data_IF_506589602470
#
_entry.id   IF_506589602470
#
_cell.length_a   1.000
_cell.length_b   1.000
_cell.length_c   1.000
_cell.angle_alpha   90.00
_cell.angle_beta   90.00
_cell.angle_gamma   90.00
#
_symmetry.space_group_name_H-M   'P 1'
#
loop_
_entity.id
_entity.type
_entity.pdbx_description
1 polymer ?
#
# COMPACT_ATOMS: atom_id res chain seq x y z
N UNK A 1 -3.05 -19.01 11.41
CA UNK A 1 -3.50 -18.20 9.91
C UNK A 1 -3.18 -16.73 9.96
N UNK A 2 -2.90 -16.44 8.84
CA UNK A 2 -2.52 -14.77 9.26
C UNK A 2 -3.88 -14.00 8.53
N UNK A 3 -4.24 -13.08 9.31
CA UNK A 3 -5.54 -12.36 9.02
C UNK A 3 -5.39 -11.28 7.71
N UNK A 4 -6.08 -10.74 7.62
CA UNK A 4 -6.38 -10.50 5.81
C UNK A 4 -5.11 -8.59 6.64
N UNK A 5 -5.32 -8.16 7.51
CA UNK A 5 -4.67 -6.79 7.61
C UNK A 5 -3.50 -7.25 7.58
N UNK A 6 -3.04 -8.36 8.25
CA UNK A 6 -1.36 -9.11 8.26
C UNK A 6 -1.05 -9.49 6.74
N UNK A 7 -2.02 -10.02 5.87
CA UNK A 7 -1.76 -10.08 4.68
C UNK A 7 -1.06 -8.81 4.26
N UNK A 8 -2.16 -7.45 4.31
CA UNK A 8 -2.19 -6.01 3.25
C UNK A 8 -1.00 -5.81 4.07
N UNK A 9 -0.93 -6.17 5.68
CA UNK A 9 0.41 -5.32 5.89
C UNK A 9 1.78 -5.81 5.43
N UNK A 10 1.71 -7.47 5.00
CA UNK A 10 3.22 -7.51 4.64
C UNK A 10 3.13 -7.16 3.13
N UNK A 11 1.91 -6.92 2.15
CA UNK A 11 2.39 -6.40 1.36
C UNK A 11 2.21 -5.24 0.86
N UNK A 12 1.97 -4.48 1.46
CA UNK A 12 2.10 -2.62 1.49
C UNK A 12 3.97 -2.94 1.74
N UNK A 13 3.95 -3.36 2.73
CA UNK A 13 5.86 -3.84 2.89
C UNK A 13 6.49 -3.78 1.88
N UNK A 14 6.20 -4.76 0.96
CA UNK A 14 7.10 -5.10 -0.66
C UNK A 14 6.54 -4.15 -1.52
N UNK A 15 5.51 -3.36 -1.61
CA UNK A 15 5.05 -2.51 -2.45
C UNK A 15 5.46 -1.46 -2.10
N UNK A 16 6.02 -0.73 -0.69
CA UNK A 16 7.31 0.02 -0.30
C UNK A 16 8.60 -0.31 -0.97
N UNK A 17 9.02 -1.32 -1.31
CA UNK A 17 10.06 -1.96 -1.57
C UNK A 17 10.35 -1.90 -3.14
N UNK A 18 9.27 -2.02 -4.08
CA UNK A 18 9.26 -1.69 -5.52
C UNK A 18 8.63 -0.44 -5.87
N UNK A 19 8.45 0.66 -5.47
CA UNK A 19 7.62 1.66 -5.87
C UNK A 19 7.98 2.77 -4.76
N UNK A 20 8.00 2.24 -3.62
CA UNK A 20 8.04 3.63 -3.14
C UNK A 20 6.85 4.27 -2.11
N UNK A 21 5.40 3.27 -2.77
CA UNK A 21 4.50 3.91 -2.23
C UNK A 21 3.60 2.56 -1.29
N UNK A 22 2.71 3.01 -0.10
CA UNK A 22 1.93 2.00 0.50
C UNK A 22 1.22 1.03 -0.14
N UNK A 23 0.38 1.48 -1.12
CA UNK A 23 -0.64 0.46 -1.79
C UNK A 23 -0.08 0.31 -3.29
N UNK A 24 1.42 0.54 -3.74
CA UNK A 24 2.27 0.14 -5.00
C UNK A 24 1.32 1.45 -6.02
N UNK A 25 1.63 0.71 -6.94
CA UNK A 25 1.63 1.97 -8.18
C UNK A 25 0.30 1.22 -9.24
N UNK A 26 -0.57 0.85 -9.62
CA UNK A 26 -1.38 -0.05 -10.38
C UNK A 26 -0.96 0.35 -11.89
N UNK A 27 -0.56 1.79 -12.30
CA UNK A 27 -0.47 2.34 -13.51
C UNK A 27 0.68 2.58 -13.92
N UNK A 28 1.74 1.91 -13.04
CA UNK A 28 3.29 2.41 -13.53
C UNK A 28 3.70 1.55 -14.33
N UNK A 29 3.66 1.99 -15.70
CA UNK A 29 4.81 1.27 -16.95
C UNK A 29 6.49 2.02 -17.03
N UNK A 30 7.15 0.92 -17.08
CA UNK A 30 8.29 1.39 -16.84
C UNK A 30 8.90 0.42 -18.37
N UNK A 31 9.75 0.61 -18.87
CA UNK A 31 10.71 0.09 -19.92
C UNK A 31 12.14 0.85 -19.74
N UNK A 32 13.37 -0.10 -19.44
CA UNK A 32 14.71 0.22 -19.31
C UNK A 32 15.48 -1.17 -20.30
N UNK A 33 15.92 -0.11 -21.32
CA UNK A 33 16.75 -1.09 -22.55
C UNK A 33 17.56 -2.37 -21.86
N UNK A 34 18.16 -1.81 -20.58
CA UNK A 34 19.16 -2.80 -20.43
C UNK A 34 18.84 -3.97 -19.19
N UNK A 35 17.81 -3.77 -18.98
CA UNK A 35 16.59 -4.31 -18.26
C UNK A 35 15.98 -6.00 -19.08
N UNK A 36 16.42 -7.13 -18.71
CA UNK A 36 15.90 -8.18 -19.56
C UNK A 36 14.66 -8.34 -19.56
N UNK A 37 13.61 -7.26 -18.47
CA UNK A 37 12.31 -8.14 -18.18
C UNK A 37 11.64 -7.80 -19.52
N UNK A 38 11.54 -6.41 -19.85
CA UNK A 38 11.70 -5.51 -21.34
C UNK A 38 10.23 -4.77 -20.92
N UNK A 39 9.23 -4.51 -21.35
CA UNK A 39 8.06 -3.64 -20.99
C UNK A 39 7.56 -4.55 -19.20
N UNK A 40 7.67 -3.36 -18.42
CA UNK A 40 7.04 -3.79 -16.75
C UNK A 40 5.65 -3.02 -16.61
N UNK A 41 4.74 -3.78 -15.96
CA UNK A 41 3.53 -2.89 -15.68
C UNK A 41 2.97 -3.29 -14.67
N UNK A 42 2.42 -2.35 -13.54
CA UNK A 42 1.42 -3.10 -11.98
C UNK A 42 2.33 -2.73 -11.14
N UNK A 43 1.46 -2.87 -9.79
CA UNK A 43 1.47 -2.28 -8.54
C UNK A 43 2.99 -3.36 -8.07
N UNK A 44 3.50 -4.14 -8.45
CA UNK A 44 4.39 -5.21 -8.23
C UNK A 44 5.14 -5.83 -9.87
N UNK A 45 5.52 -4.92 -10.68
CA UNK A 45 6.19 -4.99 -11.61
C UNK A 45 6.10 -6.27 -12.27
N UNK A 46 5.12 -6.32 -12.62
CA UNK A 46 5.35 -7.80 -14.19
C UNK A 46 5.77 -7.49 -15.44
N UNK A 47 6.55 -8.00 -15.70
CA UNK A 47 7.33 -7.85 -17.31
C UNK A 47 6.70 -8.68 -18.23
N UNK A 48 6.95 -8.52 -19.20
CA UNK A 48 6.82 -8.78 -20.67
C UNK A 48 7.54 -10.31 -20.95
N UNK A 49 9.27 -10.37 -20.70
CA UNK A 49 9.71 -11.02 -20.98
C UNK A 49 8.81 -12.73 -19.97
N UNK A 50 8.74 -12.13 -18.83
CA UNK A 50 8.35 -13.57 -17.68
C UNK A 50 7.09 -14.27 -18.47
N UNK A 51 6.39 -13.86 -19.12
CA UNK A 51 5.00 -14.08 -19.89
C UNK A 51 3.56 -13.70 -19.45
N UNK A 52 3.62 -13.14 -17.59
CA UNK A 52 3.22 -13.19 -16.70
C UNK A 52 2.81 -11.81 -17.09
N UNK A 53 3.30 -10.64 -17.69
CA UNK A 53 2.41 -9.64 -18.78
C UNK A 53 1.06 -10.06 -19.45
N UNK A 54 1.23 -11.20 -20.20
CA UNK A 54 0.63 -11.86 -21.21
C UNK A 54 -0.82 -12.34 -20.09
N UNK A 55 -0.42 -12.94 -18.95
CA UNK A 55 -1.98 -13.94 -18.18
C UNK A 55 -2.55 -12.32 -17.26
N UNK A 56 -1.61 -11.42 -16.93
CA UNK A 56 -2.38 -10.54 -16.18
C UNK A 56 -3.44 -9.74 -17.38
N UNK A 57 -2.55 -9.42 -18.39
CA UNK A 57 -3.82 -8.23 -19.64
C UNK A 57 -4.77 -9.63 -19.96
N UNK A 58 -4.64 -10.49 -20.16
CA UNK A 58 -5.62 -11.36 -20.97
C UNK A 58 -6.86 -11.37 -20.08
N UNK A 59 -6.24 -12.03 -18.28
CA UNK A 59 -7.23 -11.81 -17.25
C UNK A 59 -8.20 -10.50 -16.94
N UNK A 60 -7.38 -9.22 -17.14
CA UNK A 60 -7.98 -8.03 -17.46
C UNK A 60 -9.10 -7.99 -18.94
N UNK A 61 -8.78 -8.65 -19.86
CA UNK A 61 -9.65 -8.74 -21.02
C UNK A 61 -10.57 -9.61 -20.95
N UNK A 62 -10.49 -10.27 -19.74
CA UNK A 62 -11.71 -11.38 -19.81
C UNK A 62 -12.44 -11.20 -18.57
N UNK A 63 -12.18 -10.19 -17.86
CA UNK A 63 -13.02 -9.20 -16.11
C UNK A 63 -14.20 -8.81 -17.50
N UNK A 64 -15.27 -8.84 -17.03
CA UNK A 64 -16.44 -7.91 -16.88
C UNK A 64 -16.30 -6.58 -16.11
N UNK A 65 -16.75 -5.78 -16.97
CA UNK A 65 -17.20 -4.38 -16.79
C UNK A 65 -15.52 -3.67 -17.27
N UNK A 66 -14.62 -4.49 -17.69
CA UNK A 66 -13.09 -4.06 -17.73
C UNK A 66 -12.93 -2.43 -19.28
N UNK A 67 -12.98 -1.59 -18.57
CA UNK A 67 -13.34 0.03 -19.46
C UNK A 67 -12.03 -0.37 -20.50
N UNK A 68 -10.94 -0.99 -20.79
CA UNK A 68 -9.44 -0.56 -21.71
C UNK A 68 -9.51 -2.21 -22.58
N UNK A 69 -10.38 -3.23 -22.50
CA UNK A 69 -10.46 -4.75 -22.52
C UNK A 69 -10.72 -4.66 -24.22
N UNK A 70 -10.93 -3.69 -24.87
CA UNK A 70 -11.35 -4.20 -26.57
C UNK A 70 -10.04 -3.65 -27.11
N UNK A 71 -9.25 -2.41 -26.35
CA UNK A 71 -8.39 -1.88 -26.83
C UNK A 71 -6.44 -2.62 -26.70
N UNK A 72 -6.80 -3.35 -25.52
CA UNK A 72 -6.08 -3.89 -25.09
C UNK A 72 -5.87 -5.41 -25.55
N UNK A 73 -7.29 -5.92 -25.77
CA UNK A 73 -7.19 -7.26 -26.76
C UNK A 73 -6.21 -7.28 -28.32
N UNK A 74 -6.32 -6.22 -28.62
CA UNK A 74 -5.43 -6.08 -29.97
C UNK A 74 -3.89 -6.26 -29.44
N UNK A 75 -3.05 -5.97 -28.50
CA UNK A 75 -2.17 -6.22 -28.28
C UNK A 75 -1.89 -7.82 -27.33
N UNK A 76 -2.88 -8.23 -27.39
CA UNK A 76 -2.69 -9.59 -26.52
C UNK A 76 -1.20 -10.95 -27.62
N UNK A 77 -1.53 -10.84 -28.70
CA UNK A 77 -0.98 -11.90 -29.85
C UNK A 77 0.60 -11.47 -29.20
N UNK A 78 0.30 -9.87 -29.59
CA UNK A 78 1.90 -9.57 -29.28
C UNK A 78 2.60 -9.43 -27.92
N UNK A 79 1.70 -9.19 -26.79
CA UNK A 79 2.40 -9.81 -25.65
C UNK A 79 2.81 -11.15 -25.80
N UNK A 80 1.79 -12.35 -25.93
CA UNK A 80 2.03 -13.61 -26.01
C UNK A 80 2.94 -13.99 -26.22
N UNK A 81 3.06 -13.30 -27.55
CA UNK A 81 4.25 -13.67 -28.59
C UNK A 81 6.18 -13.61 -27.90
N UNK A 82 6.04 -12.54 -26.89
CA UNK A 82 7.01 -11.45 -26.03
C UNK A 82 7.55 -10.75 -27.52
N UNK A 83 6.99 -9.69 -28.24
CA UNK A 83 7.44 -9.50 -29.55
C UNK A 83 8.06 -7.91 -28.40
N UNK A 84 9.15 -7.69 -28.60
CA UNK A 84 9.77 -6.73 -27.99
C UNK A 84 10.02 -5.60 -28.40
N UNK A 85 9.36 -5.48 -29.84
CA UNK A 85 8.85 -4.21 -30.59
C UNK A 85 7.61 -3.57 -29.55
N UNK A 86 7.30 -4.15 -28.77
CA UNK A 86 5.80 -3.14 -27.75
C UNK A 86 6.61 -2.88 -26.59
N UNK A 87 7.74 -2.95 -26.40
CA UNK A 87 8.47 -1.73 -25.54
C UNK A 87 8.37 -0.83 -25.83
N UNK A 88 8.51 -0.23 -26.92
CA UNK A 88 8.41 0.93 -27.08
C UNK A 88 7.35 1.75 -27.83
N UNK A 89 6.22 0.87 -27.61
CA UNK A 89 4.70 1.06 -27.79
C UNK A 89 4.30 2.43 -27.08
N UNK A 90 3.98 3.27 -27.68
CA UNK A 90 3.48 4.69 -26.64
C UNK A 90 2.14 4.50 -26.67
N UNK A 91 1.10 3.98 -27.39
CA UNK A 91 -0.21 3.74 -27.46
C UNK A 91 -0.94 2.53 -26.51
N UNK A 92 0.42 1.21 -26.22
CA UNK A 92 -0.04 0.47 -25.71
C UNK A 92 0.38 0.73 -24.00
N UNK A 93 1.48 1.49 -24.05
CA UNK A 93 1.83 2.26 -22.52
C UNK A 93 1.22 3.38 -22.24
N UNK A 94 0.55 3.80 -22.93
CA UNK A 94 -1.05 5.28 -22.74
C UNK A 94 -1.87 4.35 -22.16
N UNK A 95 -2.50 3.19 -23.39
CA UNK A 95 -3.32 2.30 -22.69
C UNK A 95 -3.14 1.41 -21.33
N UNK A 96 -2.11 0.88 -20.90
CA UNK A 96 -1.53 0.54 -19.61
C UNK A 96 -1.72 1.24 -18.45
N UNK A 97 -1.30 2.07 -18.55
CA UNK A 97 -1.12 3.58 -17.54
C UNK A 97 -2.79 3.58 -17.28
N UNK A 98 -4.26 4.04 -18.71
CA UNK A 98 -5.37 4.42 -18.08
C UNK A 98 -5.73 3.03 -17.48
N UNK A 99 -4.99 1.77 -18.23
CA UNK A 99 -5.96 0.33 -17.51
C UNK A 99 -5.63 0.61 -16.16
N UNK A 100 -4.18 1.24 -15.70
CA UNK A 100 -4.23 0.84 -13.92
C UNK A 100 -5.17 1.85 -13.26
N UNK A 101 -5.63 2.55 -13.33
CA UNK A 101 -6.61 3.31 -13.22
C UNK A 101 -7.66 2.82 -12.89
N UNK A 102 -8.45 1.78 -13.66
CA UNK A 102 -9.46 1.06 -13.33
C UNK A 102 -9.73 0.23 -12.88
N UNK A 103 -10.81 0.63 -11.91
CA UNK A 103 -11.24 -0.63 -10.51
C UNK A 103 -11.02 -2.15 -11.13
N UNK A 104 -11.47 -1.84 -12.24
CA UNK A 104 -11.51 -3.57 -12.62
C UNK A 104 -10.03 -4.33 -12.93
N UNK A 105 -9.06 -2.85 -13.53
CA UNK A 105 -7.84 -3.62 -13.67
C UNK A 105 -6.82 -3.84 -11.83
N UNK A 106 -7.45 -3.18 -10.90
CA UNK A 106 -6.57 -3.00 -10.12
C UNK A 106 -6.75 -4.18 -9.11
N UNK A 107 -8.37 -5.10 -9.25
CA UNK A 107 -8.97 -5.81 -8.75
C UNK A 107 -8.08 -7.07 -9.34
N UNK A 108 -8.07 -7.34 -10.93
CA UNK A 108 -7.70 -7.89 -11.87
C UNK A 108 -5.85 -8.21 -11.28
N UNK A 109 -4.89 -7.19 -10.83
CA UNK A 109 -3.86 -7.19 -10.46
C UNK A 109 -3.68 -7.98 -9.53
N UNK A 110 -4.51 -7.06 -8.30
CA UNK A 110 -4.11 -7.80 -6.89
C UNK A 110 -4.76 -9.48 -7.23
N UNK A 111 -5.73 -10.06 -7.52
CA UNK A 111 -5.73 -11.89 -8.05
C UNK A 111 -4.99 -12.15 -8.55
N UNK A 112 -4.28 -11.53 -9.16
CA UNK A 112 -2.87 -11.97 -10.03
C UNK A 112 -1.85 -12.20 -9.38
N UNK A 113 -1.42 -10.61 -8.55
CA UNK A 113 -0.29 -10.99 -7.54
C UNK A 113 -0.39 -12.05 -6.32
N UNK A 114 -1.23 -12.28 -5.73
CA UNK A 114 -1.74 -13.32 -5.00
C UNK A 114 -1.89 -14.48 -5.27
N UNK A 115 -2.31 -14.86 -6.45
CA UNK A 115 -2.27 -16.22 -7.50
C UNK A 115 -0.47 -16.25 -7.41
N UNK A 116 0.08 -15.34 -8.19
CA UNK A 116 1.46 -15.64 -8.16
C UNK A 116 2.63 -16.16 -7.31
N UNK A 117 2.56 -14.69 -6.29
CA UNK A 117 3.16 -14.52 -5.48
C UNK A 117 3.22 -14.46 -4.07
N UNK A 118 2.03 -14.34 -3.62
CA UNK A 118 1.43 -14.46 -2.81
C UNK A 118 1.05 -16.21 -1.61
N UNK A 119 0.06 -16.53 -2.38
CA UNK A 119 0.01 -17.76 -2.26
C UNK A 119 0.70 -18.56 -1.93
N UNK A 120 1.88 -18.88 -3.27
CA UNK A 120 3.32 -19.65 -3.37
C UNK A 120 3.83 -19.36 -2.43
N UNK A 121 3.93 -17.94 -1.84
CA UNK A 121 5.06 -17.78 -0.29
C UNK A 121 4.31 -18.10 0.55
N UNK A 122 3.02 -18.38 1.10
CA UNK A 122 2.10 -18.40 2.31
C UNK A 122 2.70 -20.00 2.25
N UNK A 123 2.25 -20.70 1.29
CA UNK A 123 2.47 -22.20 1.10
C UNK A 123 4.44 -22.67 1.36
N UNK A 124 5.12 -21.91 0.75
CA UNK A 124 6.50 -21.61 1.40
C UNK A 124 6.86 -21.80 2.77
N UNK A 125 5.96 -21.10 3.49
CA UNK A 125 6.57 -20.27 4.85
C UNK A 125 5.64 -21.47 6.04
N UNK A 126 4.51 -22.06 4.87
CA UNK A 126 4.25 -23.40 6.13
C UNK A 126 4.92 -24.35 5.94
N UNK A 127 5.52 -24.67 4.73
CA UNK A 127 6.24 -25.91 4.75
C UNK A 127 7.62 -25.96 5.03
N UNK A 128 7.47 -24.82 5.89
CA UNK A 128 9.12 -24.45 6.54
C UNK A 128 8.88 -24.44 8.33
N UNK A 129 7.49 -24.24 8.22
CA UNK A 129 6.90 -24.10 10.00
C UNK A 129 7.03 -22.60 9.89
N UNK A 130 6.54 -21.87 9.40
CA UNK A 130 7.11 -20.56 9.62
C UNK A 130 5.72 -19.73 9.63
N UNK A 131 5.48 -19.09 10.99
CA UNK A 131 4.01 -18.86 11.07
C UNK A 131 3.90 -17.56 11.57
N UNK A 132 4.79 -16.36 12.07
CA UNK A 132 4.53 -15.15 12.24
C UNK A 132 4.66 -14.17 11.25
N UNK A 133 3.58 -13.47 10.91
CA UNK A 133 3.63 -12.12 9.56
C UNK A 133 4.57 -12.06 9.00
N UNK A 134 5.76 -11.19 10.02
CA UNK A 134 6.47 -10.84 9.84
C UNK A 134 7.57 -11.77 8.74
N UNK A 135 7.98 -13.68 9.82
CA UNK A 135 8.11 -14.47 8.64
C UNK A 135 8.02 -14.27 7.30
N UNK A 136 6.46 -14.60 7.21
CA UNK A 136 5.81 -14.77 5.82
C UNK A 136 6.26 -13.40 5.26
N UNK A 137 5.87 -12.46 5.38
CA UNK A 137 6.46 -11.33 4.60
C UNK A 137 7.99 -11.06 4.27
N UNK A 138 9.18 -11.93 4.78
CA UNK A 138 10.31 -12.23 4.54
C UNK A 138 10.25 -12.92 3.28
N UNK A 139 9.64 -14.15 3.55
CA UNK A 139 9.43 -15.24 2.12
C UNK A 139 8.66 -14.58 1.39
N UNK A 140 7.93 -14.00 1.67
CA UNK A 140 7.08 -13.11 0.26
C UNK A 140 7.97 -12.27 -0.29
N UNK A 141 8.88 -11.58 0.16
CA UNK A 141 9.67 -10.44 -0.46
C UNK A 141 10.27 -11.07 -1.35
N UNK A 142 11.02 -11.90 -0.99
CA UNK A 142 12.46 -13.21 -1.37
C UNK A 142 11.69 -13.83 -2.74
N UNK A 143 10.23 -14.07 -2.72
CA UNK A 143 9.37 -14.81 -3.84
C UNK A 143 9.14 -13.40 -4.58
N UNK A 144 8.94 -12.61 -4.34
CA UNK A 144 8.84 -11.27 -5.24
C UNK A 144 10.24 -11.20 -5.76
N UNK A 145 11.12 -11.22 -5.49
CA UNK A 145 12.34 -10.52 -5.71
C UNK A 145 12.99 -12.10 -6.61
N UNK A 146 12.18 -12.81 -6.56
CA UNK A 146 13.02 -14.14 -7.19
C UNK A 146 14.59 -15.01 -5.92
N UNK A 147 14.75 -14.29 -4.85
CA UNK A 147 15.59 -15.30 -4.39
C UNK A 147 15.53 -16.14 -3.03
N UNK A 148 14.08 -16.37 -2.72
CA UNK A 148 13.85 -17.52 -2.10
C UNK A 148 14.76 -18.80 -1.75
N UNK A 149 14.58 -19.68 -2.88
CA UNK A 149 15.57 -21.17 -3.20
C UNK A 149 16.78 -20.62 -2.79
N UNK A 150 17.50 -19.75 -3.48
CA UNK A 150 18.57 -19.74 -3.03
C UNK A 150 19.27 -19.47 -1.36
N UNK A 151 18.26 -18.68 -1.06
CA UNK A 151 18.91 -18.04 0.53
C UNK A 151 18.08 -19.07 1.26
N UNK A 152 16.77 -19.61 0.67
CA UNK A 152 16.52 -20.88 2.25
C UNK A 152 17.41 -21.96 2.23
N UNK A 153 18.31 -22.05 0.98
CA UNK A 153 18.97 -23.19 0.78
C UNK A 153 20.59 -22.97 1.82
N UNK A 154 20.54 -21.47 1.50
CA UNK A 154 21.92 -21.36 2.10
C UNK A 154 21.76 -20.98 3.85
N UNK A 155 20.53 -20.68 4.12
CA UNK A 155 20.05 -20.71 5.46
C UNK A 155 19.85 -22.04 6.13
N UNK A 156 19.17 -23.01 5.37
CA UNK A 156 19.29 -24.45 6.14
C UNK A 156 20.46 -25.02 6.23
N UNK A 157 21.82 -24.49 5.54
CA UNK A 157 23.28 -24.76 6.27
C UNK A 157 23.37 -24.28 7.08
N UNK A 158 22.89 -23.31 8.21
CA UNK A 158 23.00 -23.08 9.07
C UNK A 158 22.03 -23.50 9.91
N UNK A 159 21.28 -24.47 10.15
CA UNK A 159 19.84 -24.79 10.85
C UNK A 159 18.14 -24.76 10.16
N UNK A 160 17.34 -25.30 10.54
CA UNK A 160 15.82 -25.75 10.09
C UNK A 160 15.41 -24.74 10.75
N UNK A 161 14.52 -24.18 10.45
CA UNK A 161 13.38 -23.68 11.45
C UNK A 161 12.94 -24.81 12.58
N UNK A 162 12.72 -25.68 12.24
CA UNK A 162 12.52 -26.44 13.41
C UNK A 162 13.48 -26.99 15.18
N UNK A 163 14.54 -26.87 14.48
CA UNK A 163 15.92 -26.85 15.34
C UNK A 163 16.02 -25.30 15.94
N UNK A 164 16.53 -24.18 14.90
CA UNK A 164 16.59 -23.02 15.31
C UNK A 164 15.58 -21.93 16.18
N UNK A 165 13.78 -22.67 15.76
CA UNK A 165 13.11 -21.50 16.17
C UNK A 165 12.93 -20.42 15.16
N UNK A 166 12.14 -20.18 15.11
CA UNK A 166 11.59 -19.19 13.59
C UNK A 166 11.96 -18.23 13.93
N UNK A 167 11.92 -17.07 14.61
CA UNK A 167 12.07 -16.01 14.66
C UNK A 167 14.25 -16.08 14.51
N UNK A 168 14.99 -16.70 15.24
CA UNK A 168 16.47 -17.54 15.21
C UNK A 168 16.49 -17.52 13.37
N UNK A 169 15.68 -18.28 13.36
CA UNK A 169 16.33 -18.84 11.58
C UNK A 169 16.01 -17.47 10.53
N UNK A 170 14.83 -16.52 11.16
CA UNK A 170 14.45 -15.10 9.87
C UNK A 170 15.18 -14.68 10.02
N UNK A 171 15.89 -14.29 11.89
CA UNK A 171 17.24 -13.18 11.81
C UNK A 171 17.98 -13.90 10.67
N UNK A 172 18.89 -15.71 10.87
CA UNK A 172 19.94 -15.67 9.97
C UNK A 172 19.63 -15.65 8.83
N UNK A 173 18.33 -15.73 7.84
CA UNK A 173 17.70 -15.75 6.61
C UNK A 173 18.07 -14.16 6.08
N UNK A 174 17.72 -13.05 6.87
CA UNK A 174 17.93 -11.77 6.35
C UNK A 174 19.24 -11.49 6.96
N UNK A 175 19.96 -11.97 7.31
CA UNK A 175 21.64 -11.58 7.06
C UNK A 175 22.37 -12.11 6.42
N UNK A 176 21.75 -13.41 5.81
CA UNK A 176 22.48 -14.45 4.70
C UNK A 176 22.01 -13.50 3.74
N UNK A 177 20.54 -13.30 3.24
CA UNK A 177 20.61 -12.58 2.22
C UNK A 177 20.70 -11.44 2.00
N UNK A 178 21.02 -10.17 3.08
CA UNK A 178 21.78 -8.86 3.27
C UNK A 178 22.93 -9.19 2.52
N UNK A 179 23.62 -9.89 3.58
CA UNK A 179 25.54 -10.28 2.81
C UNK A 179 25.44 -10.45 1.41
N UNK A 180 24.29 -11.96 0.78
CA UNK A 180 24.40 -11.78 -0.59
C UNK A 180 23.95 -10.58 -1.59
N UNK A 181 23.32 -9.74 -0.96
CA UNK A 181 22.55 -8.68 -2.06
C UNK A 181 24.17 -7.62 -2.01
N UNK A 182 24.38 -7.47 -0.51
CA UNK A 182 25.39 -6.40 -0.77
C UNK A 182 27.24 -6.43 -1.63
N UNK A 183 27.15 -8.13 -1.38
CA UNK A 183 28.31 -8.11 -2.31
C UNK A 183 28.04 -8.83 -4.12
N UNK A 184 26.73 -8.85 -4.14
CA UNK A 184 26.36 -9.62 -5.64
C UNK A 184 27.22 -9.13 -6.68
N UNK A 185 27.33 -9.59 -7.73
CA UNK A 185 28.24 -9.21 -8.69
C UNK A 185 27.31 -8.19 -9.59
N UNK A 186 25.88 -8.55 -9.44
CA UNK A 186 25.16 -7.36 -10.36
C UNK A 186 24.62 -6.12 -8.71
N UNK A 187 25.38 -4.96 -9.36
CA UNK A 187 25.32 -3.50 -8.84
C UNK A 187 23.67 -3.30 -8.67
N UNK A 188 23.08 -3.52 -10.13
CA UNK A 188 21.45 -3.14 -9.16
C UNK A 188 20.91 -3.87 -8.16
N UNK A 189 21.24 -5.02 -7.95
CA UNK A 189 21.10 -5.66 -6.90
C UNK A 189 21.41 -5.66 -5.75
N UNK A 190 22.77 -4.90 -5.50
CA UNK A 190 23.61 -4.10 -4.33
C UNK A 190 22.55 -2.94 -3.51
N UNK A 191 22.14 -2.34 -4.61
CA UNK A 191 20.97 -1.58 -4.07
C UNK A 191 19.96 -1.89 -3.66
N UNK A 192 19.42 -2.35 -3.91
CA UNK A 192 18.07 -3.59 -2.80
C UNK A 192 18.25 -3.61 -0.89
N UNK A 193 19.39 -3.92 -0.66
CA UNK A 193 20.51 -4.40 0.59
C UNK A 193 19.44 -3.42 1.91
N UNK A 194 18.59 -2.26 1.11
CA UNK A 194 17.77 -1.74 2.17
C UNK A 194 16.44 -2.56 2.67
N UNK A 195 16.18 -3.63 1.86
CA UNK A 195 14.95 -4.33 2.29
C UNK A 195 15.31 -4.88 3.61
N UNK A 196 16.52 -5.84 3.92
CA UNK A 196 17.00 -6.67 4.68
C UNK A 196 17.55 -5.93 6.05
N UNK A 197 17.85 -4.46 5.63
CA UNK A 197 18.00 -3.69 6.56
C UNK A 197 16.14 -2.94 7.39
N UNK A 198 15.14 -2.77 6.57
CA UNK A 198 13.98 -2.63 6.55
C UNK A 198 13.46 -3.72 7.86
N UNK A 199 13.56 -4.83 7.31
CA UNK A 199 13.00 -6.57 7.99
C UNK A 199 14.02 -6.33 9.27
N UNK A 200 15.20 -6.12 9.55
CA UNK A 200 15.85 -5.78 10.71
C UNK A 200 15.61 -4.62 11.47
N UNK A 201 14.95 -4.03 11.41
CA UNK A 201 14.40 -2.55 11.86
C UNK A 201 12.88 -3.14 12.35
N UNK A 202 12.18 -3.69 11.88
CA UNK A 202 10.71 -4.15 12.32
C UNK A 202 11.33 -5.67 13.23
N UNK A 203 11.92 -6.52 13.11
CA UNK A 203 12.24 -7.19 13.73
C UNK A 203 13.10 -6.11 15.19
N UNK A 204 13.90 -5.65 15.36
CA UNK A 204 14.19 -4.87 16.36
C UNK A 204 13.06 -4.12 17.23
N UNK A 205 12.21 -3.58 16.49
CA UNK A 205 10.64 -2.74 17.01
C UNK A 205 9.95 -4.11 17.30
N UNK A 206 10.19 -5.34 17.41
CA UNK A 206 9.50 -6.74 17.88
C UNK A 206 8.08 -6.50 17.13
N UNK A 207 7.94 -6.36 16.15
CA UNK A 207 7.03 -6.12 14.91
C UNK A 207 6.49 -7.53 14.09
N UNK A 208 7.18 -8.63 14.74
CA UNK A 208 6.56 -9.76 14.18
C UNK A 208 5.24 -10.56 13.84
N UNK A 209 4.77 -9.58 14.49
CA UNK A 209 2.68 -9.88 14.21
C UNK A 209 2.67 -8.83 13.19
N UNK A 210 3.35 -7.82 12.77
CA UNK A 210 3.29 -6.52 12.05
C UNK A 210 2.04 -5.70 12.43
N UNK A 211 1.92 -5.77 14.25
CA UNK A 211 1.08 -4.73 14.44
C UNK A 211 0.74 -3.46 13.87
N UNK A 212 -0.10 -2.78 13.63
CA UNK A 212 -0.46 -1.65 12.71
C UNK A 212 -0.11 -0.74 14.49
N UNK A 213 -0.20 0.84 14.02
CA UNK A 213 0.55 1.52 13.00
C UNK A 213 2.46 0.71 12.71
N UNK A 214 3.46 0.98 11.77
CA UNK A 214 4.65 0.62 11.54
C UNK A 214 5.35 1.64 10.68
N UNK A 215 6.02 1.44 10.52
CA UNK A 215 7.13 2.09 9.70
C UNK A 215 8.14 1.47 8.89
N UNK A 216 7.71 1.34 7.37
CA UNK A 216 8.82 0.88 6.27
C UNK A 216 8.99 1.72 5.34
N UNK A 217 10.74 1.94 5.62
CA UNK A 217 11.54 2.92 4.51
C UNK A 217 11.04 4.23 5.19
N UNK A 218 10.72 5.02 6.21
CA UNK A 218 10.31 5.81 6.49
C UNK A 218 9.07 6.45 6.16
N UNK A 219 7.75 5.32 5.75
CA UNK A 219 6.38 5.63 5.04
C UNK A 219 5.55 4.58 6.41
N UNK A 220 4.77 5.42 7.22
CA UNK A 220 3.72 4.70 7.94
C UNK A 220 2.53 3.69 7.14
N UNK A 221 2.95 2.73 7.85
CA UNK A 221 1.78 1.86 7.27
C UNK A 221 0.32 1.61 8.31
N UNK A 222 -0.69 2.00 8.20
CA UNK A 222 -1.28 1.80 9.15
C UNK A 222 -2.96 1.85 8.56
N UNK A 223 -4.59 1.39 9.25
CA UNK A 223 -5.45 1.01 8.61
C UNK A 223 -5.76 1.58 7.53
N UNK A 224 -5.84 3.26 8.03
CA UNK A 224 -6.32 4.42 6.61
C UNK A 224 -5.10 4.16 5.39
N UNK A 225 -3.95 3.90 5.47
CA UNK A 225 -2.98 4.28 4.16
C UNK A 225 -3.32 2.67 3.48
N UNK A 226 -3.30 1.83 4.18
CA UNK A 226 -3.89 0.37 3.23
C UNK A 226 -5.46 0.59 2.54
N UNK A 227 -6.16 1.49 2.73
CA UNK A 227 -7.91 1.57 2.55
C UNK A 227 -7.43 2.31 0.85
N UNK A 228 -7.62 1.49 -0.18
CA UNK A 228 -7.77 1.99 -1.72
C UNK A 228 -8.43 2.70 -1.68
N UNK A 229 -8.02 4.37 -1.91
CA UNK A 229 -8.95 5.35 -2.64
C UNK A 229 -10.17 4.93 -3.51
N UNK A 230 -11.28 4.46 -2.85
CA UNK A 230 -12.68 3.82 -3.96
C UNK A 230 -13.08 5.08 -4.27
N UNK A 231 -13.31 4.98 -5.59
CA UNK A 231 -13.88 5.89 -6.47
C UNK A 231 -15.30 5.23 -6.00
N UNK A 232 -16.37 5.52 -5.57
CA UNK A 232 -17.90 4.65 -5.04
C UNK A 232 -18.46 5.57 -6.38
N UNK A 233 -18.88 4.13 -7.13
CA UNK A 233 -20.17 4.72 -8.09
C UNK A 233 -21.20 5.66 -7.46
N UNK A 234 -21.87 6.60 -8.72
CA UNK A 234 -22.27 8.22 -8.14
C UNK A 234 -23.29 8.16 -7.57
N UNK A 235 -23.98 7.17 -7.05
CA UNK A 235 -25.55 6.56 -6.06
C UNK A 235 -24.91 7.30 -4.64
N UNK A 236 -23.85 6.50 -4.47
CA UNK A 236 -23.34 6.50 -3.03
C UNK A 236 -22.43 8.15 -2.52
N UNK A 237 -22.29 9.17 -3.37
CA UNK A 237 -21.50 10.60 -3.39
C UNK A 237 -22.47 10.87 -2.35
N UNK A 238 -23.89 10.83 -2.00
CA UNK A 238 -24.42 12.17 -0.74
C UNK A 238 -24.00 11.39 0.61
N UNK A 239 -23.16 10.31 0.59
CA UNK A 239 -23.27 9.87 2.18
C UNK A 239 -21.42 9.97 2.83
N UNK A 240 -20.89 10.52 1.94
CA UNK A 240 -19.28 10.18 2.29
C UNK A 240 -18.22 11.48 1.82
N UNK A 241 -18.81 12.63 1.83
CA UNK A 241 -17.91 13.81 1.05
C UNK A 241 -17.12 14.24 2.72
N UNK A 242 -15.89 14.23 2.41
CA UNK A 242 -14.85 14.59 3.01
C UNK A 242 -14.58 16.53 3.50
N UNK A 243 -15.02 16.75 4.92
CA UNK A 243 -15.71 17.89 4.99
C UNK A 243 -13.65 18.78 5.21
N UNK A 244 -13.68 20.10 5.18
CA UNK A 244 -12.90 20.73 5.05
C UNK A 244 -12.97 22.09 5.04
N UNK A 245 -12.38 23.35 6.12
CA UNK A 245 -12.12 24.59 5.79
C UNK A 245 -11.59 25.30 4.68
N UNK A 246 -12.36 25.39 3.83
CA UNK A 246 -12.40 26.06 2.46
C UNK A 246 -13.24 27.22 2.65
N UNK A 247 -12.86 28.49 1.46
CA UNK A 247 -13.81 29.25 0.99
C UNK A 247 -14.13 29.30 -0.47
N UNK A 248 -15.24 29.09 -0.91
CA UNK A 248 -16.62 29.49 -0.26
C UNK A 248 -16.68 28.24 0.81
N UNK A 249 -17.18 28.41 2.03
CA UNK A 249 -17.52 27.44 3.16
C UNK A 249 -18.63 26.33 2.67
N UNK A 250 -18.17 25.24 3.13
CA UNK A 250 -19.02 24.17 2.30
C UNK A 250 -20.08 24.30 3.41
N UNK A 251 -21.52 23.62 3.03
CA UNK A 251 -22.53 23.75 3.59
C UNK A 251 -23.33 22.17 3.11
N UNK A 252 -24.23 21.68 4.08
CA UNK A 252 -24.63 20.50 3.66
C UNK A 252 -25.46 19.57 5.34
N UNK A 253 -26.01 19.07 4.84
CA UNK A 253 -26.26 17.91 6.55
C UNK A 253 -25.34 17.35 7.69
N UNK A 254 -24.13 16.82 6.86
CA UNK A 254 -23.02 16.53 6.88
C UNK A 254 -22.45 17.62 7.90
N UNK A 255 -22.14 18.83 7.50
CA UNK A 255 -21.47 19.78 8.09
C UNK A 255 -22.60 20.17 9.47
N UNK A 256 -23.61 20.20 9.41
CA UNK A 256 -24.80 20.74 10.17
C UNK A 256 -24.63 19.18 11.51
N UNK A 257 -24.34 18.13 11.00
CA UNK A 257 -24.41 17.32 11.78
C UNK A 257 -23.00 17.54 12.91
N UNK A 258 -21.85 18.22 12.38
CA UNK A 258 -20.65 17.74 12.93
C UNK A 258 -20.71 19.21 13.98
N UNK A 259 -21.32 20.47 13.70
CA UNK A 259 -21.50 21.78 14.13
C UNK A 259 -21.99 21.21 15.35
N UNK A 260 -22.88 20.57 15.45
CA UNK A 260 -23.78 19.92 16.69
C UNK A 260 -23.04 19.14 17.72
N UNK A 261 -22.37 18.18 16.78
CA UNK A 261 -21.19 17.45 17.81
C UNK A 261 -20.23 18.30 18.16
N UNK A 262 -19.82 18.89 17.74
CA UNK A 262 -18.37 20.27 18.59
C UNK A 262 -19.73 21.44 19.32
N UNK A 263 -20.81 21.79 19.51
CA UNK A 263 -21.57 22.01 20.31
C UNK A 263 -21.74 21.12 21.44
N UNK A 264 -22.05 20.04 20.90
CA UNK A 264 -22.58 19.28 22.63
C UNK A 264 -21.38 18.73 23.23
N UNK A 265 -20.28 18.77 22.50
CA UNK A 265 -18.91 18.75 23.11
C UNK A 265 -18.01 20.04 23.71
N UNK A 266 -18.77 21.35 23.57
CA UNK A 266 -18.40 22.59 24.14
C UNK A 266 -17.47 23.25 23.89
N UNK A 267 -17.07 22.99 22.51
CA UNK A 267 -16.24 23.58 21.79
C UNK A 267 -16.72 24.89 21.13
N UNK A 268 -18.35 24.99 21.12
CA UNK A 268 -18.78 26.11 20.56
C UNK A 268 -19.54 26.77 21.04
N UNK A 269 -19.68 27.93 21.88
CA UNK A 269 -20.46 28.92 22.64
C UNK A 269 -21.80 29.54 21.83
N UNK A 270 -22.61 29.20 21.58
CA UNK A 270 -23.81 29.84 21.15
C UNK A 270 -23.62 30.21 19.57
N UNK A 271 -24.41 29.28 18.90
CA UNK A 271 -24.82 29.81 17.68
C UNK A 271 -26.27 29.77 17.31
N UNK A 272 -26.91 30.60 17.48
CA UNK A 272 -28.41 30.71 17.25
C UNK A 272 -28.70 31.07 16.27
N UNK A 273 -27.38 31.73 15.48
CA UNK A 273 -27.79 32.62 13.97
C UNK A 273 -27.53 32.11 12.99
N UNK A 274 -26.61 30.72 12.84
CA UNK A 274 -26.11 30.71 11.76
C UNK A 274 -26.60 29.12 10.73
N UNK A 275 -28.00 29.71 10.31
CA UNK A 275 -28.71 28.00 9.60
C UNK A 275 -27.76 27.96 8.09
N UNK A 276 -26.91 29.06 7.98
CA UNK A 276 -26.58 29.10 6.06
C UNK A 276 -24.80 29.21 6.08
N UNK A 277 -24.02 29.37 7.45
CA UNK A 277 -22.47 29.71 7.17
C UNK A 277 -21.70 29.04 8.06
N UNK A 278 -20.59 28.77 7.89
CA UNK A 278 -19.00 28.32 8.93
C UNK A 278 -18.54 30.01 9.69
N UNK A 279 -19.50 31.29 9.44
CA UNK A 279 -18.47 32.13 9.28
C UNK A 279 -17.99 32.70 10.77
N UNK A 280 -18.32 31.87 11.81
CA UNK A 280 -17.63 32.27 12.89
C UNK A 280 -16.91 31.12 14.37
N UNK A 281 -16.69 29.84 13.02
CA UNK A 281 -16.23 29.00 13.90
C UNK A 281 -14.42 29.16 14.26
N UNK A 282 -14.09 30.07 12.97
CA UNK A 282 -12.78 30.46 12.64
C UNK A 282 -11.89 30.93 14.02
N UNK A 283 -12.94 31.84 14.72
CA UNK A 283 -12.34 32.46 15.98
C UNK A 283 -12.20 31.42 17.55
N UNK A 284 -13.28 30.64 17.29
CA UNK A 284 -13.12 29.70 18.92
C UNK A 284 -12.20 28.32 18.10
N UNK A 285 -12.43 27.80 17.11
CA UNK A 285 -11.18 26.98 16.88
C UNK A 285 -9.48 27.15 17.13
N UNK A 286 -9.51 28.48 17.19
CA UNK A 286 -7.71 29.32 17.29
C UNK A 286 -7.88 29.04 18.89
N UNK A 287 -9.03 29.02 19.82
CA UNK A 287 -8.72 29.38 21.20
C UNK A 287 -9.05 27.83 21.50
N UNK A 288 -9.46 26.85 20.94
CA UNK A 288 -9.93 25.02 21.24
C UNK A 288 -7.83 24.75 21.28
N UNK A 289 -6.93 25.25 20.07
CA UNK A 289 -5.95 24.91 20.10
C UNK A 289 -5.11 25.60 21.17
N UNK A 290 -5.60 26.66 21.62
CA UNK A 290 -4.52 27.03 23.03
C UNK A 290 -5.06 26.20 24.36
N UNK A 291 -6.01 25.77 24.07
CA UNK A 291 -6.59 25.11 25.59
C UNK A 291 -5.78 23.45 25.65
N UNK A 292 -5.54 22.73 24.26
CA UNK A 292 -4.98 21.77 23.71
C UNK A 292 -3.81 21.98 24.20
N UNK A 293 -2.82 22.95 24.19
CA UNK A 293 -1.83 23.41 24.26
C UNK A 293 -1.35 23.76 25.83
N UNK A 294 -2.15 24.36 26.38
CA UNK A 294 -2.00 24.56 27.77
C UNK A 294 -2.37 23.31 29.12
N UNK A 295 -3.58 22.95 29.06
CA UNK A 295 -3.91 22.12 29.76
C UNK A 295 -3.57 20.26 29.66
N UNK A 296 -2.69 20.09 28.76
CA UNK A 296 -2.30 18.60 28.81
C UNK A 296 -3.36 17.96 28.91
N UNK A 297 -4.86 17.61 28.47
CA UNK A 297 -5.82 16.92 28.74
C UNK A 297 -5.67 15.72 27.63
N UNK A 298 -5.46 14.13 27.95
CA UNK A 298 -5.18 12.99 26.98
C UNK A 298 -6.36 12.99 26.47
N UNK A 299 -6.03 12.94 24.93
CA UNK A 299 -6.94 12.59 24.05
C UNK A 299 -7.84 11.14 24.17
N UNK A 300 -8.25 10.55 25.07
CA UNK A 300 -8.94 9.37 24.99
C UNK A 300 -10.53 9.75 25.12
N UNK A 301 -11.36 10.93 25.44
CA UNK A 301 -12.58 11.13 25.60
C UNK A 301 -12.88 11.57 24.12
N UNK A 302 -12.14 12.44 23.46
CA UNK A 302 -12.54 12.99 21.84
C UNK A 302 -12.57 11.67 21.26
N UNK A 303 -11.74 10.91 20.99
CA UNK A 303 -11.90 9.57 20.18
C UNK A 303 -13.14 9.15 20.39
N UNK A 304 -13.68 8.92 21.81
CA UNK A 304 -15.28 7.85 21.31
C UNK A 304 -16.37 8.55 20.73
N UNK A 305 -16.21 10.11 21.05
CA UNK A 305 -16.86 10.68 20.36
C UNK A 305 -17.29 11.40 18.73
N UNK A 306 -15.59 11.54 18.70
CA UNK A 306 -15.26 11.68 17.00
C UNK A 306 -15.33 10.49 15.99
N UNK A 307 -15.16 9.13 16.76
CA UNK A 307 -14.63 7.84 16.04
C UNK A 307 -16.13 7.27 15.56
N UNK A 308 -17.29 8.03 15.73
CA UNK A 308 -18.69 7.18 15.60
C UNK A 308 -19.19 7.67 14.26
N UNK A 309 -18.92 9.06 13.88
CA UNK A 309 -18.93 10.15 12.29
C UNK A 309 -17.95 10.39 12.33
N UNK A 310 -17.07 9.84 11.83
CA UNK A 310 -15.99 10.44 10.67
C UNK A 310 -15.36 12.22 10.79
N UNK A 311 -14.26 12.46 11.70
CA UNK A 311 -13.65 13.50 10.98
C UNK A 311 -11.95 13.76 10.99
N UNK A 312 -11.02 13.28 10.19
CA UNK A 312 -9.84 13.24 10.87
C UNK A 312 -8.95 15.05 10.34
N UNK A 313 -8.95 15.74 11.16
CA UNK A 313 -8.30 17.09 10.32
C UNK A 313 -6.54 17.22 9.92
N UNK A 314 -5.97 17.52 8.79
CA UNK A 314 -4.91 17.04 8.34
C UNK A 314 -4.98 18.79 7.98
N UNK A 315 -4.73 19.84 8.78
CA UNK A 315 -3.95 21.14 8.63
C UNK A 315 -2.46 20.77 7.97
N UNK A 316 -2.15 20.56 6.54
CA UNK A 316 -0.95 21.02 6.08
C UNK A 316 -0.55 22.61 5.82
N UNK A 317 0.66 22.81 6.59
CA UNK A 317 1.08 24.38 6.54
C UNK A 317 1.91 24.33 5.46
N UNK A 318 1.95 25.02 4.31
CA UNK A 318 3.04 25.70 3.01
C UNK A 318 4.22 26.42 4.02
N UNK A 319 5.31 25.69 4.13
CA UNK A 319 6.34 26.25 3.82
C UNK A 319 6.34 27.54 3.09
N UNK A 320 6.26 28.86 3.29
CA UNK A 320 7.30 29.68 2.13
C UNK A 320 7.64 30.89 3.09
N UNK A 321 9.02 30.61 2.97
CA UNK A 321 10.01 31.78 3.71
C UNK A 321 9.88 33.15 4.37
#
# INVERSE_FOLDING_TARGET
>A
MLTDLQKQTAQASVNIFETGKVQGDYSNVTFVASDPGGLTYGRSQTTLMSGNLFLLIKAYCEAEEAEFATELRAYLSAIGAKDTRINRDMNLRSLLQKAGEDPVMQDVQDAFFDRVYWNPSVKNAENMGIQTALGVAVVYDSVVHGSWQLMRDRTLNQGTVATLGEQSWIKSYIDIRREWLANNRITLLRKTVYRMDSFKQLIANQKWDLTLPLTVRGLVISEETLIKSLRMSGDDVESMRLLQLRQPFMRGEDVREVQQALRKAGFIADCSLLLYTFDQCAGTLKGARTLVETQGLYLTELQSAVISKSMVFLAQIPIQQ
#
